data_IF_240447276498
#
_entry.id   IF_240447276498
#
_cell.length_a   1.000
_cell.length_b   1.000
_cell.length_c   1.000
_cell.angle_alpha   90.00
_cell.angle_beta   90.00
_cell.angle_gamma   90.00
#
_symmetry.space_group_name_H-M   'P 1'
#
loop_
_entity.id
_entity.type
_entity.pdbx_description
1 polymer ?
#
# COMPACT_ATOMS: atom_id res chain seq x y z
N UNK A 1 28.63 47.22 -10.85
CA UNK A 1 28.88 45.80 -10.01
C UNK A 1 26.38 46.69 -9.99
N UNK A 2 26.10 47.10 -9.92
CA UNK A 2 24.27 47.28 -9.42
C UNK A 2 23.82 46.54 -10.83
N UNK A 3 23.82 46.71 -12.00
CA UNK A 3 23.63 45.64 -12.94
C UNK A 3 23.69 43.78 -12.58
N UNK A 4 24.75 43.75 -12.49
CA UNK A 4 24.74 42.41 -12.22
C UNK A 4 24.21 41.52 -10.86
N UNK A 5 23.93 42.31 -9.90
CA UNK A 5 23.09 41.83 -8.97
C UNK A 5 21.41 41.92 -8.62
N UNK A 6 20.80 43.30 -9.95
CA UNK A 6 19.71 42.75 -10.06
C UNK A 6 19.43 41.75 -10.78
N UNK A 7 20.28 41.17 -11.94
CA UNK A 7 19.96 40.37 -12.96
C UNK A 7 19.75 38.06 -12.25
N UNK A 8 20.55 38.38 -11.14
CA UNK A 8 20.70 37.16 -10.15
C UNK A 8 19.90 37.22 -9.21
N UNK A 9 19.41 38.61 -8.50
CA UNK A 9 17.78 38.32 -7.76
C UNK A 9 16.70 38.10 -8.45
N UNK A 10 16.85 38.04 -10.06
CA UNK A 10 15.86 38.10 -10.58
C UNK A 10 15.74 36.97 -11.17
N UNK A 11 17.18 36.12 -11.19
CA UNK A 11 17.41 34.95 -11.54
C UNK A 11 16.39 33.95 -10.03
N UNK A 12 17.03 34.34 -8.86
CA UNK A 12 16.73 33.95 -7.79
C UNK A 12 15.28 33.78 -7.71
N UNK A 13 14.80 34.74 -8.04
CA UNK A 13 12.76 35.02 -7.90
C UNK A 13 12.11 34.24 -8.97
N UNK A 14 12.86 34.12 -9.93
CA UNK A 14 11.78 32.84 -11.55
C UNK A 14 12.29 31.69 -10.61
N UNK A 15 13.12 30.90 -10.05
CA UNK A 15 13.03 29.75 -9.22
C UNK A 15 12.42 29.28 -7.88
N UNK A 16 11.39 30.29 -7.33
CA UNK A 16 11.01 30.20 -5.94
C UNK A 16 9.30 29.79 -6.12
N UNK A 17 8.99 29.36 -7.74
CA UNK A 17 7.42 29.36 -7.72
C UNK A 17 7.51 27.90 -7.07
N UNK A 18 7.69 27.12 -5.97
CA UNK A 18 7.27 25.80 -5.81
C UNK A 18 5.64 25.79 -6.30
N UNK A 19 5.32 24.68 -7.06
CA UNK A 19 3.98 24.50 -6.99
C UNK A 19 3.25 24.55 -5.88
N UNK A 20 2.29 24.82 -5.64
CA UNK A 20 1.53 25.06 -4.28
C UNK A 20 1.12 23.66 -4.01
N UNK A 21 1.31 22.19 -4.40
CA UNK A 21 0.90 21.21 -4.25
C UNK A 21 1.89 20.16 -3.94
N UNK A 22 3.01 20.53 -3.44
CA UNK A 22 3.85 19.12 -3.37
C UNK A 22 4.25 19.03 -1.72
N UNK A 23 3.12 18.04 -1.45
CA UNK A 23 3.14 17.78 0.18
C UNK A 23 4.02 16.52 0.81
N UNK A 24 4.12 15.89 -0.93
CA UNK A 24 5.51 14.55 -1.20
C UNK A 24 7.11 15.05 -1.54
N UNK A 25 7.93 15.24 -1.24
CA UNK A 25 9.25 14.91 -1.95
C UNK A 25 9.10 14.16 -3.55
N UNK A 26 9.80 15.08 -3.74
CA UNK A 26 10.06 14.70 -5.36
C UNK A 26 10.28 13.35 -5.68
N UNK A 27 11.58 13.13 -4.92
CA UNK A 27 12.26 11.73 -5.41
C UNK A 27 11.34 10.40 -4.82
N UNK A 28 9.80 10.66 -4.13
CA UNK A 28 9.21 9.21 -4.23
C UNK A 28 8.13 9.27 -5.16
N UNK A 29 7.60 10.76 -5.98
CA UNK A 29 6.41 10.49 -6.37
C UNK A 29 6.74 10.10 -8.08
N UNK A 30 6.05 9.30 -8.28
CA UNK A 30 6.40 8.47 -9.41
C UNK A 30 5.51 9.20 -10.55
N UNK A 31 5.64 8.82 -11.64
CA UNK A 31 4.91 9.91 -12.90
C UNK A 31 3.35 9.83 -12.89
N UNK A 32 2.59 8.30 -12.65
CA UNK A 32 1.51 8.21 -12.69
C UNK A 32 0.98 9.13 -11.55
N UNK A 33 1.05 8.92 -10.51
CA UNK A 33 0.58 9.60 -9.48
C UNK A 33 0.88 10.93 -9.37
N UNK A 34 1.78 11.28 -9.62
CA UNK A 34 2.22 13.17 -9.62
C UNK A 34 1.36 13.47 -10.88
N UNK A 35 0.83 12.93 -11.86
CA UNK A 35 -0.12 13.08 -12.86
C UNK A 35 -1.57 13.34 -12.51
N UNK A 36 -1.95 12.22 -11.56
CA UNK A 36 -2.96 12.06 -11.25
C UNK A 36 -3.73 13.23 -9.50
N UNK A 37 -2.71 13.57 -9.06
CA UNK A 37 -2.47 14.45 -8.01
C UNK A 37 -1.68 16.08 -8.25
N UNK A 38 -1.79 16.28 -10.04
CA UNK A 38 -1.40 17.41 -10.26
C UNK A 38 -2.31 18.53 -10.27
N UNK A 39 -2.33 20.07 -9.78
CA UNK A 39 -3.43 20.78 -9.96
C UNK A 39 -4.20 20.92 -11.32
N UNK A 40 -3.35 20.63 -12.33
CA UNK A 40 -3.78 20.92 -13.50
C UNK A 40 -4.92 19.78 -13.67
N UNK A 41 -4.62 18.48 -13.06
CA UNK A 41 -5.72 17.41 -13.04
C UNK A 41 -6.80 17.40 -12.20
N UNK A 42 -6.71 18.07 -10.82
CA UNK A 42 -7.50 18.60 -10.19
C UNK A 42 -9.07 19.35 -11.11
N UNK A 43 -8.48 20.41 -11.28
CA UNK A 43 -9.15 21.66 -12.06
C UNK A 43 -9.74 20.63 -13.13
N UNK A 44 -9.34 19.81 -13.81
CA UNK A 44 -9.87 19.31 -15.22
C UNK A 44 -10.81 18.04 -14.29
N UNK A 45 -10.85 17.59 -13.27
CA UNK A 45 -12.10 16.88 -12.67
C UNK A 45 -12.68 17.92 -12.25
N UNK A 46 -12.72 18.99 -12.07
CA UNK A 46 -13.65 20.26 -11.64
C UNK A 46 -14.48 20.57 -12.59
N UNK A 47 -13.97 21.04 -13.94
CA UNK A 47 -14.70 21.01 -14.95
C UNK A 47 -15.37 20.02 -15.67
N UNK A 48 -14.96 18.74 -15.58
CA UNK A 48 -15.40 17.95 -15.86
C UNK A 48 -16.86 17.88 -15.01
N UNK A 49 -17.15 17.99 -13.11
CA UNK A 49 -18.09 17.85 -12.51
C UNK A 49 -18.90 18.83 -13.36
N UNK A 50 -18.43 19.60 -13.16
CA UNK A 50 -19.66 21.28 -13.79
C UNK A 50 -20.10 21.17 -15.17
N UNK A 51 -19.61 20.56 -16.11
CA UNK A 51 -20.01 19.88 -17.43
C UNK A 51 -20.98 19.14 -16.80
N UNK A 52 -20.90 17.90 -16.05
CA UNK A 52 -21.81 16.53 -15.93
C UNK A 52 -22.90 17.10 -15.36
N UNK A 53 -22.76 18.22 -14.45
CA UNK A 53 -24.30 19.15 -13.53
C UNK A 53 -24.52 19.99 -14.94
N UNK A 54 -24.49 20.79 -15.96
CA UNK A 54 -24.40 21.35 -16.72
C UNK A 54 -25.60 20.36 -17.78
N UNK A 55 -25.07 19.45 -17.89
CA UNK A 55 -26.17 18.17 -19.43
C UNK A 55 -27.20 17.91 -18.28
N UNK A 56 -26.80 17.60 -16.89
CA UNK A 56 -28.42 16.89 -16.37
C UNK A 56 -28.76 18.14 -16.07
N UNK A 57 -29.26 19.25 -15.58
CA UNK A 57 -29.50 20.73 -15.72
C UNK A 57 -30.22 20.45 -17.23
N UNK A 58 -29.52 20.40 -18.15
CA UNK A 58 -30.53 21.37 -19.47
C UNK A 58 -31.60 19.76 -19.66
N UNK A 59 -31.17 18.70 -19.36
CA UNK A 59 -31.66 17.60 -19.71
C UNK A 59 -32.97 17.48 -19.08
N UNK A 60 -33.12 17.84 -17.77
CA UNK A 60 -34.15 18.28 -16.81
C UNK A 60 -35.05 19.23 -17.35
N UNK A 61 -34.92 20.27 -18.39
CA UNK A 61 -35.27 21.76 -18.06
C UNK A 61 -34.78 22.79 -17.27
N UNK A 62 -33.83 22.90 -16.28
CA UNK A 62 -33.66 23.77 -15.37
C UNK A 62 -32.75 24.85 -16.17
N UNK A 63 -31.89 24.32 -17.19
CA UNK A 63 -31.07 25.57 -17.28
C UNK A 63 -31.49 25.49 -19.24
N UNK A 64 -30.81 26.19 -20.01
CA UNK A 64 -31.26 26.16 -21.68
C UNK A 64 -30.29 25.33 -21.98
N UNK A 65 -31.07 24.40 -23.20
CA UNK A 65 -30.83 23.26 -23.75
C UNK A 65 -29.58 23.20 -24.49
N UNK A 66 -28.52 24.27 -25.12
CA UNK A 66 -27.73 24.33 -25.89
C UNK A 66 -26.36 25.19 -24.98
N UNK A 67 -26.86 25.24 -23.62
CA UNK A 67 -25.56 25.98 -22.70
C UNK A 67 -24.52 24.83 -22.67
N UNK A 68 -24.80 23.08 -22.62
CA UNK A 68 -23.66 22.48 -21.77
C UNK A 68 -22.55 21.98 -23.19
N UNK A 69 -23.45 22.19 -24.59
CA UNK A 69 -22.88 22.56 -25.71
C UNK A 69 -21.93 23.38 -26.41
N UNK A 70 -22.22 24.86 -25.63
CA UNK A 70 -21.63 26.13 -25.72
C UNK A 70 -20.30 25.86 -24.78
N UNK A 71 -20.59 25.17 -23.10
CA UNK A 71 -19.56 25.06 -22.11
C UNK A 71 -18.58 23.96 -23.14
N UNK A 72 -18.91 23.11 -23.55
CA UNK A 72 -17.95 21.97 -24.01
C UNK A 72 -17.08 22.83 -25.06
N UNK A 73 -17.55 23.54 -25.92
CA UNK A 73 -16.78 24.30 -27.00
C UNK A 73 -16.05 25.00 -26.02
N UNK A 74 -16.74 26.20 -25.35
CA UNK A 74 -15.42 27.25 -24.53
C UNK A 74 -14.25 26.08 -24.53
N UNK A 75 -14.03 24.98 -23.70
CA UNK A 75 -13.05 24.36 -22.81
C UNK A 75 -13.13 23.31 -23.51
N UNK A 76 -13.13 23.57 -24.82
CA UNK A 76 -12.02 22.53 -26.05
C UNK A 76 -10.52 23.16 -26.18
N UNK A 77 -9.86 22.53 -25.54
CA UNK A 77 -8.14 22.98 -26.09
C UNK A 77 -7.90 23.62 -24.32
N UNK A 78 -8.37 23.76 -23.83
CA UNK A 78 -8.67 24.92 -22.34
C UNK A 78 -7.00 24.34 -21.93
N UNK A 79 -6.29 25.17 -21.17
CA UNK A 79 -4.97 25.13 -20.83
C UNK A 79 -5.10 25.43 -19.32
N UNK A 80 -4.91 24.09 -18.71
CA UNK A 80 -5.15 23.77 -17.35
C UNK A 80 -4.08 24.54 -16.40
N UNK A 81 -3.03 25.13 -17.38
CA UNK A 81 -1.63 25.32 -16.43
C UNK A 81 -2.10 26.88 -16.05
N UNK A 82 -2.82 27.86 -17.10
CA UNK A 82 -3.13 29.17 -17.30
C UNK A 82 -4.72 28.98 -16.29
N UNK A 83 -5.56 28.14 -16.62
CA UNK A 83 -6.06 28.24 -15.21
C UNK A 83 -6.16 27.91 -13.96
N UNK A 84 -4.94 27.36 -13.48
CA UNK A 84 -4.91 27.16 -12.18
C UNK A 84 -3.82 28.71 -11.64
N UNK A 85 -3.24 29.69 -12.69
CA UNK A 85 -2.66 30.46 -12.66
C UNK A 85 -3.65 31.87 -12.28
N UNK A 86 -4.58 31.57 -13.36
CA UNK A 86 -5.99 32.65 -13.10
C UNK A 86 -6.60 32.33 -11.58
N UNK A 87 -6.84 31.40 -11.26
CA UNK A 87 -7.35 30.86 -9.98
C UNK A 87 -6.51 31.11 -9.05
N UNK A 88 -5.08 31.08 -8.66
CA UNK A 88 -4.21 31.32 -7.72
C UNK A 88 -4.05 32.94 -7.52
N UNK A 89 -4.19 33.72 -8.63
CA UNK A 89 -4.77 35.26 -8.62
C UNK A 89 -5.97 35.84 -7.92
N UNK A 90 -7.04 35.07 -8.33
CA UNK A 90 -8.23 35.37 -7.98
C UNK A 90 -8.55 34.92 -6.48
N UNK A 91 -7.77 33.61 -5.98
CA UNK A 91 -8.49 33.31 -5.02
C UNK A 91 -7.52 34.03 -3.70
N UNK A 92 -6.11 34.84 -4.23
CA UNK A 92 -5.32 35.89 -3.45
C UNK A 92 -6.33 37.05 -2.63
N UNK A 93 -7.81 37.09 -3.15
CA UNK A 93 -8.41 38.27 -3.85
C UNK A 93 -9.75 37.81 -2.89
N UNK A 94 -10.16 36.56 -2.92
CA UNK A 94 -11.49 36.09 -2.27
C UNK A 94 -11.64 35.39 -1.32
N UNK A 95 -9.56 34.41 -1.01
CA UNK A 95 -9.68 33.81 0.21
C UNK A 95 -10.57 32.73 -0.50
N UNK A 96 -10.77 32.15 -1.40
CA UNK A 96 -11.92 30.92 -1.68
C UNK A 96 -11.79 30.25 -3.14
N UNK A 97 -11.01 29.10 -3.23
CA UNK A 97 -10.57 28.47 -3.93
C UNK A 97 -11.59 28.22 -5.10
N UNK A 98 -12.47 27.63 -4.71
CA UNK A 98 -13.68 27.20 -5.60
C UNK A 98 -14.35 28.62 -6.25
N UNK A 99 -14.71 29.49 -5.87
CA UNK A 99 -15.48 30.89 -6.34
C UNK A 99 -14.15 31.47 -6.97
N UNK A 100 -12.87 31.88 -6.77
CA UNK A 100 -12.00 31.75 -8.05
C UNK A 100 -12.33 30.57 -8.98
N UNK A 101 -11.90 29.73 -8.81
CA UNK A 101 -12.32 28.52 -10.02
C UNK A 101 -13.17 28.76 -11.01
N UNK A 102 -14.80 29.25 -10.21
CA UNK A 102 -15.88 29.05 -11.33
C UNK A 102 -15.76 30.80 -12.24
N UNK A 103 -15.02 31.84 -11.01
CA UNK A 103 -14.95 33.69 -11.56
C UNK A 103 -13.67 33.01 -12.87
N UNK A 104 -12.95 32.22 -12.81
CA UNK A 104 -11.77 31.79 -14.40
C UNK A 104 -12.93 31.14 -15.32
N UNK A 105 -13.62 30.39 -15.14
CA UNK A 105 -14.37 29.41 -15.99
C UNK A 105 -15.08 30.35 -16.74
N UNK A 106 -16.19 31.18 -16.02
CA UNK A 106 -16.88 32.72 -16.25
C UNK A 106 -16.10 32.92 -17.35
N UNK A 107 -14.93 33.84 -16.99
CA UNK A 107 -14.09 34.42 -18.04
C UNK A 107 -13.84 33.78 -19.44
N UNK A 108 -13.87 32.83 -19.29
CA UNK A 108 -13.65 31.09 -20.43
C UNK A 108 -14.29 31.18 -21.13
N UNK A 109 -15.86 31.11 -20.93
CA UNK A 109 -16.89 30.63 -20.93
C UNK A 109 -17.71 31.63 -21.74
N UNK A 110 -17.85 32.79 -21.61
CA UNK A 110 -18.59 34.09 -21.58
C UNK A 110 -19.73 34.04 -21.19
N UNK A 111 -20.67 34.75 -22.28
CA UNK A 111 -22.30 34.69 -21.45
C UNK A 111 -22.87 33.02 -21.62
N UNK A 112 -23.11 31.85 -21.46
CA UNK A 112 -22.92 30.65 -21.18
C UNK A 112 -22.70 30.33 -19.71
N UNK A 113 -20.77 31.01 -19.22
CA UNK A 113 -20.50 31.30 -18.25
C UNK A 113 -21.55 31.14 -16.98
N UNK A 114 -22.51 31.80 -16.76
CA UNK A 114 -23.56 32.16 -16.06
C UNK A 114 -23.65 31.26 -15.41
N UNK A 115 -24.40 30.20 -15.72
CA UNK A 115 -24.73 29.06 -15.59
C UNK A 115 -23.77 27.67 -15.04
N UNK A 116 -22.44 28.36 -15.01
CA UNK A 116 -21.73 27.78 -14.29
C UNK A 116 -22.09 27.24 -12.87
N UNK A 117 -21.75 26.59 -11.80
CA UNK A 117 -22.06 26.36 -10.59
C UNK A 117 -23.39 26.79 -10.00
N UNK A 118 -24.40 26.78 -10.82
CA UNK A 118 -25.49 27.06 -10.70
C UNK A 118 -26.44 25.81 -9.35
N UNK A 119 -27.06 26.46 -8.74
CA UNK A 119 -26.86 25.91 -7.40
C UNK A 119 -26.13 25.07 -6.28
N UNK A 120 -25.01 24.72 -6.97
CA UNK A 120 -23.85 23.84 -6.15
C UNK A 120 -23.83 25.00 -4.95
N UNK A 121 -23.27 23.83 -4.19
CA UNK A 121 -22.05 24.38 -2.76
C UNK A 121 -20.31 23.91 -3.61
N UNK A 122 -19.69 24.24 -3.18
CA UNK A 122 -18.02 24.21 -3.53
C UNK A 122 -17.57 22.67 -3.22
N UNK A 123 -18.05 22.18 -2.27
CA UNK A 123 -18.23 20.70 -1.87
C UNK A 123 -19.31 19.56 -2.69
N UNK A 124 -19.71 20.43 -3.22
CA UNK A 124 -20.55 19.51 -4.26
C UNK A 124 -19.85 19.33 -5.11
N UNK A 125 -19.20 19.75 -5.63
CA UNK A 125 -17.90 20.02 -6.57
C UNK A 125 -16.22 19.30 -6.67
N UNK A 126 -15.78 19.62 -5.52
CA UNK A 126 -14.84 19.42 -4.83
C UNK A 126 -15.04 17.92 -4.44
N UNK A 127 -15.76 17.34 -3.29
CA UNK A 127 -16.00 15.82 -2.88
C UNK A 127 -16.21 14.90 -4.16
N UNK A 128 -16.99 15.25 -5.20
CA UNK A 128 -17.22 14.22 -6.23
C UNK A 128 -16.07 14.30 -7.40
N UNK A 129 -15.05 15.34 -6.91
CA UNK A 129 -13.83 15.27 -8.36
C UNK A 129 -12.65 14.45 -7.19
N UNK A 130 -13.03 14.39 -6.22
CA UNK A 130 -12.34 13.54 -5.19
C UNK A 130 -12.51 12.49 -5.14
N UNK A 131 -13.59 12.11 -5.45
CA UNK A 131 -14.26 10.40 -5.95
C UNK A 131 -13.84 9.97 -7.10
N UNK A 132 -13.89 11.06 -8.12
CA UNK A 132 -13.08 10.09 -9.30
C UNK A 132 -11.98 10.35 -9.19
N UNK A 133 -10.51 11.56 -8.28
CA UNK A 133 -9.40 10.98 -8.07
C UNK A 133 -8.96 9.71 -7.59
N UNK A 134 -9.74 9.27 -6.62
CA UNK A 134 -9.76 8.39 -5.19
C UNK A 134 -9.70 7.29 -6.00
N UNK A 135 -10.97 6.82 -7.13
CA UNK A 135 -11.54 5.39 -7.47
C UNK A 135 -9.79 5.28 -8.56
N UNK A 136 -9.41 6.23 -9.86
CA UNK A 136 -8.31 6.27 -10.46
C UNK A 136 -7.49 6.26 -9.46
N UNK A 137 -6.70 6.66 -8.29
CA UNK A 137 -5.95 6.06 -7.56
C UNK A 137 -5.75 4.84 -6.69
N UNK A 138 -7.09 4.59 -6.78
CA UNK A 138 -6.81 3.21 -6.29
C UNK A 138 -7.20 1.91 -7.04
N UNK A 139 -7.42 2.20 -8.09
CA UNK A 139 -7.08 1.15 -9.82
C UNK A 139 -5.62 1.29 -9.55
N UNK A 140 -4.70 2.41 -9.86
CA UNK A 140 -3.33 2.27 -9.89
C UNK A 140 -2.57 1.25 -8.48
N UNK A 141 -2.89 1.61 -7.44
CA UNK A 141 -2.85 0.78 -5.96
C UNK A 141 -3.04 -0.70 -6.23
N UNK A 142 -4.22 -1.13 -7.14
CA UNK A 142 -4.72 -2.23 -7.27
C UNK A 142 -3.74 -2.70 -8.26
N UNK A 143 -3.66 -2.73 -9.82
CA UNK A 143 -2.87 -2.68 -10.37
C UNK A 143 -1.41 -3.21 -9.76
N UNK A 144 -0.68 -2.31 -9.52
CA UNK A 144 0.88 -2.12 -9.09
C UNK A 144 0.56 -3.87 -7.51
N UNK A 145 -0.25 -3.93 -6.62
CA UNK A 145 -0.37 -5.18 -5.54
C UNK A 145 -0.31 -6.15 -6.41
N UNK A 146 -1.53 -6.10 -7.49
CA UNK A 146 -1.98 -7.48 -8.67
C UNK A 146 -0.28 -8.09 -9.40
N UNK A 147 0.95 -7.20 -9.77
CA UNK A 147 2.29 -6.53 -10.23
C UNK A 147 3.21 -7.29 -8.95
N UNK A 148 2.78 -6.99 -7.86
CA UNK A 148 3.60 -7.81 -6.39
C UNK A 148 3.51 -9.24 -6.27
N UNK A 149 1.77 -9.59 -6.11
CA UNK A 149 1.49 -10.56 -5.91
C UNK A 149 1.67 -11.83 -7.18
N UNK A 150 1.72 -11.18 -8.34
CA UNK A 150 2.77 -12.15 -9.81
C UNK A 150 3.95 -12.49 -9.36
N UNK A 151 4.64 -11.53 -8.65
CA UNK A 151 6.16 -11.77 -8.75
C UNK A 151 6.17 -12.95 -7.52
N UNK A 152 5.26 -12.42 -6.20
CA UNK A 152 5.85 -12.90 -5.11
C UNK A 152 5.16 -14.85 -5.30
N UNK A 153 3.62 -14.98 -5.95
CA UNK A 153 3.86 -16.22 -6.87
C UNK A 153 4.86 -16.64 -6.85
N UNK A 154 5.39 -16.34 -8.35
CA UNK A 154 6.60 -16.96 -9.05
C UNK A 154 7.81 -17.44 -8.37
N UNK A 155 8.24 -16.68 -7.68
CA UNK A 155 9.17 -16.95 -6.56
C UNK A 155 8.73 -18.05 -5.47
N UNK A 156 7.32 -18.39 -4.94
CA UNK A 156 7.23 -18.95 -4.05
C UNK A 156 6.99 -20.81 -4.79
N UNK A 157 6.78 -20.32 -6.27
CA UNK A 157 6.37 -21.90 -6.69
C UNK A 157 7.93 -22.31 -7.42
N UNK A 158 9.18 -21.40 -7.86
CA UNK A 158 10.35 -21.36 -7.90
C UNK A 158 11.37 -21.94 -6.69
N UNK A 159 10.86 -21.75 -5.66
CA UNK A 159 11.56 -22.23 -4.52
C UNK A 159 10.32 -22.73 -3.25
N UNK A 160 9.45 -23.56 -3.95
CA UNK A 160 8.58 -24.26 -3.28
C UNK A 160 9.38 -25.38 -2.50
N UNK A 161 9.95 -26.38 -3.16
CA UNK A 161 11.14 -27.59 -2.07
C UNK A 161 12.30 -26.50 -1.76
N UNK A 162 12.63 -25.53 -1.64
CA UNK A 162 14.32 -24.93 -1.23
C UNK A 162 14.12 -24.92 0.18
N UNK A 163 14.56 -25.81 1.08
CA UNK A 163 14.64 -26.00 2.53
C UNK A 163 15.52 -24.48 3.44
N UNK A 164 14.81 -24.14 4.01
CA UNK A 164 15.05 -22.83 4.97
C UNK A 164 14.71 -23.07 6.31
N UNK A 165 15.68 -22.75 7.33
CA UNK A 165 15.11 -23.16 8.68
C UNK A 165 14.48 -21.53 8.87
N UNK A 166 13.20 -22.59 9.91
CA UNK A 166 12.03 -21.04 10.68
C UNK A 166 12.84 -21.21 12.21
N UNK A 167 12.54 -19.88 11.84
CA UNK A 167 12.91 -18.90 13.35
C UNK A 167 11.61 -18.65 13.92
N UNK A 168 11.64 -19.08 15.51
CA UNK A 168 10.92 -18.53 16.04
C UNK A 168 11.55 -18.00 17.36
N UNK A 169 10.84 -16.22 17.73
CA UNK A 169 11.56 -15.91 18.40
C UNK A 169 12.88 -15.27 18.23
N UNK A 170 13.73 -15.61 17.05
CA UNK A 170 14.99 -15.38 15.94
C UNK A 170 15.61 -16.18 16.35
N UNK A 171 15.23 -17.40 17.06
CA UNK A 171 16.07 -19.03 16.97
C UNK A 171 15.42 -19.73 15.78
N UNK A 172 15.99 -20.59 15.67
CA UNK A 172 16.05 -22.13 15.13
C UNK A 172 14.85 -22.82 15.43
N UNK A 173 13.78 -23.16 14.99
CA UNK A 173 12.68 -24.09 15.10
C UNK A 173 12.93 -25.68 14.17
N UNK A 174 11.76 -25.40 13.15
CA UNK A 174 12.23 -26.31 12.67
C UNK A 174 12.02 -26.03 11.18
N UNK A 175 12.66 -27.03 9.96
CA UNK A 175 12.56 -26.68 8.35
C UNK A 175 11.54 -26.67 8.08
N UNK A 176 11.26 -25.34 7.01
CA UNK A 176 10.25 -24.56 5.87
C UNK A 176 10.73 -25.18 4.75
N UNK A 177 9.60 -24.29 3.79
CA UNK A 177 10.16 -24.52 2.51
C UNK A 177 10.42 -22.84 2.28
N UNK A 178 11.23 -22.34 1.44
CA UNK A 178 11.37 -20.72 1.18
C UNK A 178 10.25 -20.41 -0.02
N UNK A 179 9.63 -21.15 -0.55
CA UNK A 179 8.57 -20.70 -1.39
C UNK A 179 7.19 -21.18 -0.30
N UNK A 180 6.96 -21.84 0.99
CA UNK A 180 6.11 -21.47 1.95
C UNK A 180 6.27 -20.15 2.50
N UNK A 181 7.24 -19.51 2.88
CA UNK A 181 7.66 -18.32 3.50
C UNK A 181 6.97 -17.24 2.62
N UNK A 182 7.16 -17.46 1.36
CA UNK A 182 6.98 -16.11 -0.01
C UNK A 182 5.42 -16.46 0.03
N UNK A 183 5.15 -17.91 0.05
CA UNK A 183 3.23 -17.94 -0.30
C UNK A 183 2.59 -17.24 0.60
N UNK A 184 3.25 -17.29 2.01
CA UNK A 184 2.32 -16.43 3.29
C UNK A 184 2.07 -15.14 2.69
N UNK A 185 3.47 -14.35 1.92
CA UNK A 185 3.32 -13.15 1.50
C UNK A 185 2.41 -12.86 0.48
N UNK A 186 2.46 -14.01 -0.23
CA UNK A 186 1.05 -13.43 -1.39
C UNK A 186 0.04 -13.45 -0.80
N UNK A 187 -0.46 -14.69 -0.32
CA UNK A 187 -1.61 -14.64 0.39
C UNK A 187 -2.10 -13.53 1.37
N UNK A 188 -1.24 -12.41 1.96
CA UNK A 188 -1.82 -11.61 2.72
C UNK A 188 -1.75 -10.09 1.65
N UNK A 189 -0.91 -10.27 0.59
CA UNK A 189 -0.79 -9.46 -0.50
C UNK A 189 -2.55 -9.35 -1.36
N UNK A 190 -2.76 -10.74 -1.07
CA UNK A 190 -3.92 -11.05 -1.73
C UNK A 190 -5.27 -10.49 -0.87
N UNK A 191 -5.04 -10.62 -0.21
CA UNK A 191 -5.57 -9.91 1.21
C UNK A 191 -5.83 -8.51 1.33
N UNK A 192 -4.71 -7.83 0.81
CA UNK A 192 -4.57 -6.17 0.98
C UNK A 192 -5.06 -5.92 -0.57
N UNK A 193 -5.46 -6.95 -1.40
CA UNK A 193 -5.97 -6.03 -2.82
C UNK A 193 -7.42 -6.38 -2.78
N UNK A 194 -8.08 -7.39 -2.13
CA UNK A 194 -9.37 -6.92 -1.84
C UNK A 194 -9.56 -6.27 -1.21
N UNK A 195 -9.06 -5.75 0.01
CA UNK A 195 -9.17 -4.50 0.70
C UNK A 195 -9.26 -3.12 0.03
N UNK A 196 -8.15 -3.34 -1.04
CA UNK A 196 -8.18 -2.21 -1.93
C UNK A 196 -9.07 -1.60 -2.76
N UNK A 197 -9.51 -2.70 -3.46
CA UNK A 197 -11.06 -2.69 -3.96
C UNK A 197 -12.67 -2.20 -3.45
N UNK A 198 -12.44 -2.94 -2.18
CA UNK A 198 -13.49 -2.47 -1.02
C UNK A 198 -13.35 -0.82 -0.72
N UNK A 199 -12.11 -0.72 -0.39
CA UNK A 199 -11.84 0.76 -0.20
C UNK A 199 -11.99 1.66 -1.63
N UNK A 200 -11.70 1.12 -3.06
CA UNK A 200 -12.12 2.01 -3.77
C UNK A 200 -13.57 2.15 -4.09
N UNK A 201 -14.25 0.58 -4.19
CA UNK A 201 -15.87 1.10 -3.72
C UNK A 201 -16.25 1.93 -3.04
N UNK A 202 -15.82 2.19 -1.81
CA UNK A 202 -15.94 3.35 -0.62
C UNK A 202 -16.20 4.43 -1.06
N UNK A 203 -14.65 4.74 -1.64
CA UNK A 203 -14.74 6.23 -2.08
C UNK A 203 -14.90 6.62 -3.61
N UNK A 204 -15.77 6.01 -4.15
CA UNK A 204 -16.97 5.85 -5.35
C UNK A 204 -18.28 6.67 -5.21
N UNK A 205 -18.11 7.69 -4.43
CA UNK A 205 -19.28 8.44 -4.20
C UNK A 205 -19.07 9.74 -3.76
N UNK A 206 -19.90 10.26 -4.56
CA UNK A 206 -20.00 11.82 -4.70
C UNK A 206 -21.09 12.63 -4.25
N UNK A 207 -21.43 14.05 -4.49
CA UNK A 207 -22.76 14.54 -4.09
C UNK A 207 -23.01 15.55 -4.54
N UNK A 208 -24.65 15.63 -4.82
CA UNK A 208 -24.56 17.57 -5.04
C UNK A 208 -26.16 17.88 -4.34
N UNK A 209 -25.59 17.83 -3.01
CA UNK A 209 -26.69 17.71 -2.25
C UNK A 209 -26.97 19.08 -1.57
N UNK A 210 -26.17 20.02 -1.91
CA UNK A 210 -25.97 21.16 -1.52
C UNK A 210 -25.17 21.76 -0.08
N UNK A 211 -25.71 22.57 0.40
CA UNK A 211 -25.21 23.31 1.59
C UNK A 211 -25.18 22.40 2.96
N UNK A 212 -26.07 21.57 3.17
CA UNK A 212 -26.58 21.10 4.24
C UNK A 212 -26.92 19.31 3.68
N UNK A 213 -26.62 19.09 2.59
CA UNK A 213 -27.05 17.72 2.03
C UNK A 213 -28.68 17.41 2.16
N UNK A 214 -29.36 18.63 2.09
CA UNK A 214 -31.12 17.90 1.56
C UNK A 214 -31.26 17.94 0.29
N UNK A 215 -30.83 18.32 -0.56
CA UNK A 215 -31.06 18.53 -2.10
C UNK A 215 -32.26 19.53 -1.77
N UNK A 216 -32.38 20.54 -2.06
CA UNK A 216 -33.62 21.23 -1.20
C UNK A 216 -33.53 22.24 -2.62
N UNK A 217 -32.77 22.67 -3.71
CA UNK A 217 -31.93 23.53 -4.56
C UNK A 217 -32.77 22.65 -5.71
N UNK A 218 -31.42 21.55 -5.70
CA UNK A 218 -31.51 20.83 -7.52
C UNK A 218 -31.97 19.62 -7.32
N UNK A 219 -32.55 18.90 -6.35
CA UNK A 219 -33.18 17.87 -6.34
C UNK A 219 -32.34 16.47 -6.19
N UNK A 220 -32.64 15.36 -5.37
CA UNK A 220 -32.09 14.11 -5.58
C UNK A 220 -32.14 13.38 -7.05
N UNK A 221 -33.07 13.82 -8.23
CA UNK A 221 -32.32 12.82 -9.54
C UNK A 221 -31.69 13.76 -10.00
N UNK A 222 -31.30 15.25 -10.08
CA UNK A 222 -30.21 15.64 -10.74
C UNK A 222 -28.86 14.92 -10.00
N UNK A 223 -28.42 14.99 -8.92
CA UNK A 223 -27.51 14.27 -7.81
C UNK A 223 -27.28 12.64 -8.62
N UNK A 224 -28.07 11.98 -8.84
CA UNK A 224 -28.23 10.86 -9.60
C UNK A 224 -27.87 10.86 -10.56
N UNK A 225 -28.63 11.53 -11.94
CA UNK A 225 -28.49 11.15 -12.90
C UNK A 225 -26.73 12.25 -13.29
N UNK A 226 -26.08 12.89 -12.66
CA UNK A 226 -24.72 13.17 -12.59
C UNK A 226 -23.62 12.38 -12.21
N UNK A 227 -24.29 11.84 -11.21
CA UNK A 227 -23.47 10.33 -10.62
C UNK A 227 -23.53 9.53 -11.63
N UNK A 228 -24.68 9.07 -12.24
CA UNK A 228 -24.55 7.86 -13.60
C UNK A 228 -23.48 8.47 -14.50
N UNK A 229 -23.50 9.71 -14.91
CA UNK A 229 -22.71 10.50 -16.02
C UNK A 229 -21.19 10.11 -15.63
N UNK A 230 -20.68 10.58 -14.37
CA UNK A 230 -19.31 10.51 -14.13
C UNK A 230 -19.13 9.31 -13.35
N UNK A 231 -19.69 7.83 -13.55
CA UNK A 231 -19.47 6.40 -13.27
C UNK A 231 -18.81 6.79 -11.37
N UNK A 232 -19.99 7.28 -10.84
CA UNK A 232 -19.93 7.24 -9.56
C UNK A 232 -21.14 7.00 -8.82
N UNK A 233 -21.17 6.65 -7.17
CA UNK A 233 -22.24 6.95 -6.64
C UNK A 233 -23.12 7.90 -5.46
N UNK A 234 -24.47 8.23 -5.94
CA UNK A 234 -25.11 9.39 -5.10
C UNK A 234 -24.91 8.94 -3.42
N UNK A 235 -23.93 9.51 -2.85
CA UNK A 235 -24.03 9.89 -1.68
C UNK A 235 -25.61 9.39 -0.72
N UNK A 236 -25.81 8.44 -0.01
CA UNK A 236 -27.70 7.99 0.22
C UNK A 236 -27.72 9.30 1.29
N UNK A 237 -27.12 9.34 1.97
CA UNK A 237 -27.53 10.88 3.20
C UNK A 237 -25.61 11.28 3.39
N UNK A 238 -25.79 12.82 2.91
CA UNK A 238 -24.51 13.57 3.15
C UNK A 238 -24.87 14.65 4.07
N UNK A 239 -23.84 15.29 4.68
CA UNK A 239 -24.02 16.64 5.38
C UNK A 239 -23.50 17.54 3.88
N UNK A 240 -23.14 18.96 4.08
CA UNK A 240 -22.59 19.51 3.36
C UNK A 240 -20.90 18.93 2.33
N UNK A 241 -20.69 17.98 2.92
CA UNK A 241 -19.77 16.60 2.27
C UNK A 241 -20.13 15.42 2.50
N UNK A 242 -19.48 14.51 1.51
CA UNK A 242 -19.33 12.96 2.06
C UNK A 242 -19.10 12.48 3.33
N UNK A 243 -19.53 11.25 3.68
CA UNK A 243 -19.06 10.81 5.30
C UNK A 243 -17.78 10.58 4.98
N UNK A 244 -17.10 11.45 5.91
CA UNK A 244 -15.89 11.28 6.44
C UNK A 244 -15.13 9.89 6.47
N UNK A 245 -15.84 8.30 7.14
CA UNK A 245 -15.37 7.36 7.44
C UNK A 245 -14.86 7.01 6.31
N UNK A 246 -15.40 7.15 4.59
CA UNK A 246 -15.39 6.55 3.84
C UNK A 246 -13.22 6.93 3.48
N UNK A 247 -13.07 8.25 3.61
CA UNK A 247 -11.57 8.49 3.38
C UNK A 247 -11.04 7.83 4.61
N UNK A 248 -11.57 7.64 5.81
CA UNK A 248 -10.74 6.62 7.24
C UNK A 248 -10.43 5.27 6.45
N UNK A 249 -11.66 4.58 6.30
CA UNK A 249 -11.11 3.40 5.49
C UNK A 249 -10.61 3.20 4.21
N UNK A 250 -10.28 3.87 3.38
CA UNK A 250 -9.15 3.98 2.55
C UNK A 250 -7.53 4.09 3.63
N UNK A 251 -7.27 5.31 3.66
CA UNK A 251 -6.16 5.62 4.83
C UNK A 251 -5.87 4.17 6.07
N UNK A 252 -6.75 3.96 6.07
CA UNK A 252 -6.82 2.31 7.57
C UNK A 252 -5.98 1.46 6.55
N UNK A 253 -7.24 1.61 5.11
CA UNK A 253 -6.30 0.25 4.46
C UNK A 253 -4.95 0.73 3.82
N UNK A 254 -4.82 1.44 3.41
CA UNK A 254 -3.46 1.71 2.73
C UNK A 254 -2.25 1.54 3.68
N UNK A 255 -2.67 2.08 5.17
CA UNK A 255 -1.67 1.40 6.28
C UNK A 255 -1.44 0.27 6.62
N UNK A 256 -2.85 -0.72 6.43
CA UNK A 256 -2.83 -1.72 7.05
C UNK A 256 -2.17 -2.48 5.76
N UNK A 257 -2.05 -1.96 4.27
CA UNK A 257 -1.33 -2.51 3.00
C UNK A 257 0.08 -2.26 3.22
N UNK A 258 0.74 -0.81 3.55
CA UNK A 258 2.09 -0.48 3.99
C UNK A 258 2.58 -1.16 5.02
N UNK A 259 1.85 -2.13 5.56
CA UNK A 259 2.87 -2.82 7.08
C UNK A 259 2.79 -4.09 6.33
N UNK A 260 2.16 -4.67 5.38
CA UNK A 260 2.39 -6.03 4.98
C UNK A 260 3.91 -5.60 4.15
N UNK A 261 3.77 -4.79 3.55
CA UNK A 261 5.27 -4.06 2.60
C UNK A 261 6.32 -4.14 3.78
N UNK A 262 5.97 -3.56 4.53
CA UNK A 262 6.78 -4.06 6.07
C UNK A 262 7.31 -4.86 6.47
N UNK A 263 6.30 -5.89 6.82
CA UNK A 263 6.82 -6.99 7.41
C UNK A 263 7.21 -7.64 6.25
N UNK A 264 7.33 -7.51 4.66
CA UNK A 264 7.88 -8.70 3.76
C UNK A 264 9.17 -8.18 3.66
N UNK A 265 9.69 -6.77 4.13
CA UNK A 265 10.94 -5.63 3.94
C UNK A 265 11.78 -6.52 4.99
N UNK A 266 10.53 -6.34 6.45
CA UNK A 266 11.60 -6.88 7.90
C UNK A 266 11.91 -7.81 7.39
N UNK A 267 11.54 -9.19 7.15
CA UNK A 267 12.36 -10.25 6.65
C UNK A 267 13.51 -10.90 5.48
N UNK A 268 13.21 -9.75 4.50
CA UNK A 268 14.42 -9.83 3.53
C UNK A 268 16.00 -9.23 4.36
N UNK A 269 15.34 -8.06 5.09
CA UNK A 269 16.71 -7.72 5.75
C UNK A 269 17.06 -8.58 6.43
N UNK A 270 16.18 -9.50 7.97
CA UNK A 270 16.41 -10.12 8.38
C UNK A 270 17.22 -11.51 7.92
N UNK A 271 16.80 -11.91 6.66
CA UNK A 271 17.57 -12.80 6.13
C UNK A 271 19.00 -12.51 4.97
N UNK A 272 18.93 -10.99 5.17
CA UNK A 272 20.33 -10.64 4.44
C UNK A 272 21.41 -10.24 5.50
N UNK A 273 21.06 -10.41 6.57
CA UNK A 273 22.59 -10.72 7.88
C UNK A 273 23.72 -10.82 7.35
N UNK A 274 24.83 -10.45 7.77
CA UNK A 274 26.30 -11.07 7.76
C UNK A 274 26.04 -12.15 7.94
N UNK A 275 25.77 -12.59 9.17
CA UNK A 275 25.56 -14.26 10.01
C UNK A 275 24.88 -14.78 9.23
N UNK A 276 23.71 -14.40 8.78
CA UNK A 276 22.49 -14.91 8.50
C UNK A 276 22.80 -15.26 6.70
N UNK A 277 22.56 -14.44 5.86
CA UNK A 277 23.38 -14.39 4.40
C UNK A 277 22.59 -15.31 3.09
N UNK A 278 21.11 -15.78 3.63
CA UNK A 278 20.01 -16.39 3.24
C UNK A 278 19.35 -16.05 1.82
N UNK A 279 18.98 -14.01 2.01
CA UNK A 279 18.36 -13.71 0.95
C UNK A 279 18.99 -12.14 1.06
N UNK A 280 18.93 -11.29 -0.03
CA UNK A 280 19.04 -10.32 -0.10
C UNK A 280 18.21 -9.82 -1.17
N UNK A 281 17.70 -7.81 -0.95
CA UNK A 281 17.54 -7.61 -2.29
C UNK A 281 18.15 -7.12 -3.64
N UNK A 282 18.19 -7.19 -4.24
CA UNK A 282 19.25 -6.99 -5.97
C UNK A 282 20.53 -6.08 -5.84
N UNK A 283 20.68 -6.62 -5.99
CA UNK A 283 22.27 -5.52 -6.27
C UNK A 283 22.94 -5.07 -7.69
N UNK A 284 22.67 -3.91 -8.18
CA UNK A 284 22.69 -3.45 -9.52
C UNK A 284 24.40 -3.15 -9.79
N UNK A 285 24.71 -3.41 -10.82
CA UNK A 285 26.32 -3.36 -11.19
C UNK A 285 27.04 -2.44 -10.90
N UNK A 286 26.07 -0.88 -11.11
CA UNK A 286 27.16 0.34 -10.59
C UNK A 286 26.21 0.93 -9.17
N UNK A 287 25.38 0.50 -8.96
CA UNK A 287 25.11 0.33 -7.42
C UNK A 287 26.40 0.39 -6.11
N UNK A 288 26.63 1.21 -5.21
CA UNK A 288 27.29 1.76 -4.05
C UNK A 288 26.26 1.58 -3.27
N UNK A 289 26.71 0.66 -2.08
CA UNK A 289 26.22 0.40 -1.19
C UNK A 289 26.39 0.81 -0.11
N UNK A 290 27.54 1.22 0.07
CA UNK A 290 28.55 2.18 1.33
C UNK A 290 29.13 3.06 0.44
N UNK A 291 29.66 4.25 1.18
CA UNK A 291 30.41 5.60 0.92
C UNK A 291 31.98 4.97 1.58
N UNK A 292 31.87 4.30 2.23
CA UNK A 292 33.27 4.04 3.43
C UNK A 292 33.85 2.76 2.91
N UNK A 293 32.82 1.66 2.81
CA UNK A 293 33.26 0.35 2.83
C UNK A 293 32.53 -0.20 1.11
N UNK A 294 33.28 -0.83 -0.25
CA UNK A 294 32.73 -0.62 -1.07
C UNK A 294 32.03 -2.19 -1.16
N UNK A 295 32.50 -3.22 -0.71
CA UNK A 295 31.89 -4.82 -0.52
C UNK A 295 30.72 -4.63 -0.11
N UNK A 296 30.18 -3.75 1.16
CA UNK A 296 29.16 -3.59 1.78
C UNK A 296 27.63 -3.44 1.10
N UNK A 297 26.43 -4.42 0.82
CA UNK A 297 25.27 -3.98 0.54
C UNK A 297 24.64 -4.17 1.36
N UNK A 298 23.80 -2.51 1.58
CA UNK A 298 22.97 -2.68 2.52
C UNK A 298 21.70 -3.06 1.90
N UNK A 299 20.74 -3.47 2.66
CA UNK A 299 18.88 -3.60 2.02
C UNK A 299 18.53 -2.07 2.48
N UNK A 300 19.05 -1.24 1.25
CA UNK A 300 18.27 0.39 1.53
C UNK A 300 17.13 0.37 0.92
N UNK A 301 16.39 -0.48 -0.07
CA UNK A 301 15.01 -0.76 -0.68
C UNK A 301 14.29 -0.67 0.37
N UNK A 302 14.59 -2.51 0.80
CA UNK A 302 13.59 -2.90 2.19
C UNK A 302 13.93 -1.37 3.29
N UNK A 303 14.68 -1.04 3.65
CA UNK A 303 14.61 0.31 4.75
C UNK A 303 14.13 1.12 4.53
N UNK A 304 13.96 1.72 3.46
CA UNK A 304 13.22 2.98 2.93
C UNK A 304 11.47 2.53 2.94
N UNK A 305 11.58 1.34 2.68
CA UNK A 305 9.89 0.70 3.24
C UNK A 305 9.26 0.76 3.88
N UNK A 306 10.43 0.00 5.10
CA UNK A 306 9.98 0.26 6.27
C UNK A 306 9.44 1.72 6.88
N UNK A 307 10.29 2.74 6.59
CA UNK A 307 10.52 3.48 6.79
C UNK A 307 9.21 4.68 6.48
N UNK A 308 8.12 4.30 5.20
CA UNK A 308 7.65 4.73 4.85
C UNK A 308 6.47 4.42 5.69
N UNK A 309 6.12 2.92 5.68
CA UNK A 309 5.06 2.71 6.78
C UNK A 309 4.42 3.32 7.80
N UNK A 310 5.54 3.87 8.54
CA UNK A 310 5.18 4.62 9.59
C UNK A 310 4.60 5.65 9.58
N UNK A 311 4.73 6.19 8.03
CA UNK A 311 4.08 7.47 7.65
C UNK A 311 2.88 7.42 7.18
N UNK A 312 2.03 6.00 6.83
CA UNK A 312 0.94 5.81 6.20
C UNK A 312 0.12 5.26 7.37
N UNK A 313 0.68 5.23 8.61
CA UNK A 313 0.11 4.69 9.94
C UNK A 313 -0.09 6.40 10.53
N UNK A 314 0.49 7.54 10.30
CA UNK A 314 0.24 8.83 10.62
C UNK A 314 -1.05 9.16 10.03
N UNK A 315 -1.11 8.68 8.48
CA UNK A 315 -2.01 9.38 7.72
C UNK A 315 -3.44 9.16 7.65
N UNK A 316 -3.06 7.26 8.78
CA UNK A 316 -4.68 6.52 9.01
C UNK A 316 -5.06 7.12 10.16
N UNK A 317 -4.50 7.63 10.95
CA UNK A 317 -4.76 8.35 12.05
C UNK A 317 -5.48 9.39 11.93
N UNK A 318 -4.95 10.66 10.77
CA UNK A 318 -5.49 11.79 10.45
C UNK A 318 -6.78 11.76 9.75
N UNK A 319 -6.77 10.03 9.04
CA UNK A 319 -7.88 10.32 8.80
C UNK A 319 -9.06 9.72 9.52
N UNK A 320 -8.93 9.29 10.44
CA UNK A 320 -9.64 8.67 12.01
C UNK A 320 -10.60 10.21 12.40
N UNK A 321 -9.04 10.86 12.37
CA UNK A 321 -9.53 12.18 13.08
C UNK A 321 -10.19 13.33 12.50
N UNK A 322 -10.79 12.89 11.56
CA UNK A 322 -11.41 13.57 10.12
C UNK A 322 -13.31 13.28 10.16
N UNK A 323 -12.89 12.18 10.66
CA UNK A 323 -14.33 11.70 10.74
C UNK A 323 -15.39 12.55 11.76
N UNK A 324 -14.91 13.04 13.03
CA UNK A 324 -16.00 13.81 13.75
C UNK A 324 -15.74 15.65 13.23
N UNK A 325 -16.57 15.55 12.43
CA UNK A 325 -16.57 17.43 12.43
C UNK A 325 -17.47 17.89 12.53
N UNK A 326 -18.08 19.75 12.94
CA UNK A 326 -18.83 20.00 13.63
C UNK A 326 -20.32 19.97 12.73
N UNK A 327 -21.20 19.73 13.34
CA UNK A 327 -22.85 19.48 12.79
C UNK A 327 -22.40 19.11 11.02
N UNK A 328 -23.06 20.16 10.27
CA UNK A 328 -23.20 19.87 8.68
C UNK A 328 -21.64 19.79 8.00
N UNK A 329 -20.80 20.91 8.61
CA UNK A 329 -19.14 20.42 8.59
C UNK A 329 -18.29 21.68 9.27
N UNK A 330 -17.40 21.51 9.40
CA UNK A 330 -16.75 22.74 9.84
C UNK A 330 -14.94 22.18 8.45
N UNK A 331 -14.18 23.14 8.73
CA UNK A 331 -13.42 22.99 7.66
C UNK A 331 -12.04 22.22 8.10
N UNK A 332 -11.69 21.97 9.25
CA UNK A 332 -10.62 21.35 9.96
C UNK A 332 -10.27 19.70 9.18
N UNK A 333 -10.91 19.31 8.58
CA UNK A 333 -10.88 18.29 7.58
C UNK A 333 -10.20 18.31 5.82
N UNK A 334 -10.22 20.20 5.45
CA UNK A 334 -9.82 20.11 4.31
C UNK A 334 -8.52 19.89 3.93
N UNK A 335 -7.56 20.91 5.08
CA UNK A 335 -6.46 21.07 5.25
C UNK A 335 -5.36 19.78 5.50
N UNK A 336 -5.97 19.10 6.04
CA UNK A 336 -5.32 17.53 6.74
C UNK A 336 -5.72 16.86 5.38
N UNK A 337 -6.51 16.68 4.47
CA UNK A 337 -6.94 15.93 3.36
C UNK A 337 -6.32 16.04 2.34
N UNK A 338 -6.04 17.20 1.98
CA UNK A 338 -5.07 17.75 0.83
C UNK A 338 -3.60 17.52 0.93
N UNK A 339 -3.24 17.14 2.32
CA UNK A 339 -2.15 16.50 2.20
C UNK A 339 -2.31 14.70 2.65
N UNK A 340 -3.11 14.23 3.37
CA UNK A 340 -2.79 13.23 3.69
C UNK A 340 -3.04 12.11 2.09
N UNK A 341 -4.64 11.99 1.63
CA UNK A 341 -4.99 11.69 0.32
C UNK A 341 -3.91 11.72 -1.00
N UNK A 342 -3.36 12.56 -1.28
CA UNK A 342 -2.33 12.50 -2.07
C UNK A 342 -1.25 11.65 -1.63
N UNK A 343 -0.35 11.95 -1.00
CA UNK A 343 0.57 11.30 -0.15
C UNK A 343 0.56 9.73 0.27
N UNK A 344 -0.68 9.36 1.14
CA UNK A 344 -0.98 8.12 1.36
C UNK A 344 -0.59 7.55 0.21
N UNK A 345 -1.47 8.07 -0.85
CA UNK A 345 -1.66 7.08 -2.06
C UNK A 345 -1.06 6.75 -2.54
N UNK A 346 0.04 8.07 -3.39
CA UNK A 346 1.73 7.91 -3.59
C UNK A 346 2.39 7.16 -3.02
N UNK A 347 2.64 6.93 -1.78
CA UNK A 347 3.68 6.38 -0.93
C UNK A 347 3.37 4.63 -1.19
N UNK A 348 2.17 4.32 -1.08
CA UNK A 348 1.92 2.88 -1.02
C UNK A 348 1.87 2.89 -2.62
N UNK A 349 2.08 3.36 -3.46
CA UNK A 349 2.40 3.04 -5.47
C UNK A 349 3.64 3.06 -5.31
N UNK A 350 4.53 3.70 -4.86
CA UNK A 350 5.85 3.83 -4.53
C UNK A 350 6.35 2.38 -3.74
N UNK A 351 6.22 2.37 -2.59
CA UNK A 351 6.70 1.33 -2.11
C UNK A 351 6.02 -0.06 -2.58
N UNK A 352 4.76 -0.21 -2.98
CA UNK A 352 4.55 -1.82 -3.86
C UNK A 352 5.43 -2.06 -5.06
N UNK A 353 5.35 -0.69 -5.58
CA UNK A 353 5.96 -0.78 -7.11
C UNK A 353 8.04 -1.47 -6.73
N UNK A 354 8.31 -0.83 -5.48
CA UNK A 354 9.96 -1.07 -5.42
C UNK A 354 9.90 -2.36 -4.18
N UNK A 355 8.93 -2.81 -3.81
CA UNK A 355 8.81 -4.23 -2.92
C UNK A 355 8.57 -5.20 -4.63
N UNK A 356 7.78 -5.02 -5.84
CA UNK A 356 7.91 -6.03 -6.38
C UNK A 356 9.11 -6.32 -7.54
N UNK A 357 9.73 -5.06 -7.91
CA UNK A 357 11.14 -4.69 -7.98
C UNK A 357 12.18 -5.52 -7.40
N UNK A 358 11.70 -5.37 -5.80
CA UNK A 358 12.65 -6.47 -4.85
C UNK A 358 12.67 -7.72 -5.24
N UNK A 359 11.31 -8.04 -5.26
CA UNK A 359 10.96 -9.71 -4.99
C UNK A 359 10.99 -10.32 -6.65
N UNK A 360 11.13 -9.29 -7.30
CA UNK A 360 11.23 -10.35 -9.15
C UNK A 360 12.75 -10.08 -8.93
N UNK A 361 13.67 -9.48 -8.61
CA UNK A 361 15.52 -9.42 -8.56
C UNK A 361 15.95 -10.10 -7.63
N UNK A 362 15.19 -11.03 -6.39
CA UNK A 362 16.03 -11.06 -4.70
C UNK A 362 16.75 -12.48 -5.30
N UNK A 363 17.71 -12.21 -4.48
CA UNK A 363 19.41 -12.80 -4.33
C UNK A 363 19.15 -13.94 -3.47
N UNK A 364 18.66 -14.78 -3.83
CA UNK A 364 18.31 -16.21 -3.08
C UNK A 364 19.82 -17.49 -2.73
N UNK A 365 20.12 -17.46 -1.94
CA UNK A 365 21.51 -18.06 -1.67
C UNK A 365 21.10 -19.66 -0.71
N UNK A 366 20.76 -20.34 -1.63
CA UNK A 366 20.11 -21.47 -1.13
C UNK A 366 21.18 -22.60 -0.60
N UNK A 367 22.45 -22.25 -0.95
CA UNK A 367 23.57 -22.98 -0.43
C UNK A 367 23.93 -22.54 1.21
N UNK A 368 23.64 -21.23 0.99
CA UNK A 368 23.96 -20.80 2.85
C UNK A 368 22.76 -21.38 3.30
N UNK A 369 21.59 -21.59 3.01
CA UNK A 369 20.48 -21.95 3.60
C UNK A 369 20.58 -23.41 4.40
N UNK A 370 21.36 -24.15 3.13
CA UNK A 370 21.48 -25.57 3.92
C UNK A 370 22.92 -25.56 4.97
N UNK A 371 23.73 -24.86 4.80
CA UNK A 371 25.02 -24.36 6.05
C UNK A 371 24.60 -24.42 6.84
N UNK A 372 23.64 -23.31 7.16
CA UNK A 372 23.54 -22.30 8.08
C UNK A 372 22.54 -23.99 8.92
N UNK A 373 21.60 -24.61 7.93
CA UNK A 373 20.53 -25.59 9.08
C UNK A 373 21.96 -26.56 9.33
N UNK A 374 22.69 -27.18 8.62
CA UNK A 374 23.73 -27.97 9.11
C UNK A 374 24.84 -27.89 10.18
N UNK A 375 24.83 -26.33 10.25
CA UNK A 375 25.49 -26.13 11.44
C UNK A 375 24.43 -26.01 12.71
N UNK A 376 23.39 -26.21 12.63
CA UNK A 376 22.77 -26.19 13.97
C UNK A 376 22.56 -27.58 14.13
N UNK A 377 22.86 -28.62 13.65
CA UNK A 377 22.75 -30.01 13.26
C UNK A 377 21.11 -30.64 13.34
N UNK A 378 21.34 -31.20 13.94
CA UNK A 378 19.65 -32.57 14.06
C UNK A 378 19.02 -32.09 15.55
N UNK A 379 18.90 -31.45 15.93
CA UNK A 379 18.38 -30.61 17.46
C UNK A 379 16.88 -30.61 16.96
N UNK A 380 16.57 -29.78 15.79
CA UNK A 380 14.92 -29.48 15.47
C UNK A 380 14.13 -30.90 15.08
N UNK A 381 14.65 -31.63 15.42
CA UNK A 381 14.22 -33.23 15.13
C UNK A 381 13.80 -33.80 16.73
N UNK A 382 14.02 -32.57 17.75
CA UNK A 382 13.57 -33.44 19.29
C UNK A 382 12.07 -33.31 19.53
N UNK A 383 11.05 -32.95 18.58
CA UNK A 383 10.19 -33.09 19.06
C UNK A 383 9.78 -33.86 18.12
N UNK A 384 10.23 -34.49 17.27
CA UNK A 384 10.06 -36.42 16.48
C UNK A 384 10.72 -37.03 17.55
N UNK A 385 11.15 -37.07 18.16
CA UNK A 385 11.84 -38.19 19.28
C UNK A 385 11.08 -37.65 20.34
N UNK A 386 10.53 -37.11 20.93
CA UNK A 386 9.73 -36.90 22.35
C UNK A 386 7.98 -37.69 22.14
N UNK A 387 7.76 -37.29 20.47
CA UNK A 387 6.33 -37.93 19.89
C UNK A 387 6.48 -39.63 19.81
N UNK A 388 7.71 -39.98 19.47
CA UNK A 388 8.47 -41.34 19.33
C UNK A 388 7.82 -41.78 20.63
N UNK A 389 8.77 -41.54 21.34
CA UNK A 389 8.72 -42.10 23.35
C UNK A 389 7.26 -41.90 23.45
N UNK A 390 6.35 -41.20 23.17
CA UNK A 390 4.90 -40.69 23.63
C UNK A 390 4.02 -42.41 22.84
N UNK A 391 4.39 -42.36 21.29
CA UNK A 391 3.65 -43.58 20.87
C UNK A 391 4.31 -44.93 21.34
N UNK A 392 5.42 -44.86 21.98
CA UNK A 392 5.67 -45.97 22.79
C UNK A 392 5.54 -46.06 23.84
N UNK A 393 4.37 -45.41 24.78
CA UNK A 393 3.41 -45.54 26.01
C UNK A 393 4.46 -45.15 27.29
N UNK A 394 5.38 -44.22 26.66
CA UNK A 394 6.12 -43.14 27.51
C UNK A 394 4.93 -42.08 27.73
N UNK A 395 4.80 -41.06 28.86
CA UNK A 395 4.49 -40.77 29.34
C UNK A 395 4.83 -39.50 28.96
N UNK A 396 3.81 -37.77 28.36
CA UNK A 396 4.80 -36.68 27.57
C UNK A 396 5.75 -36.19 29.01
N UNK A 397 5.80 -36.32 30.46
CA UNK A 397 6.56 -35.70 31.07
C UNK A 397 8.05 -36.40 31.03
N UNK A 398 7.89 -37.34 30.71
CA UNK A 398 9.11 -38.58 31.11
C UNK A 398 10.05 -38.39 29.58
N UNK A 399 9.33 -38.30 28.96
CA UNK A 399 9.66 -38.42 27.43
C UNK A 399 9.99 -36.43 26.84
N UNK A 400 9.71 -35.51 27.24
CA UNK A 400 10.22 -34.24 27.67
C UNK A 400 11.82 -34.22 28.39
N UNK A 401 11.46 -35.01 29.71
CA UNK A 401 13.06 -34.80 30.44
C UNK A 401 14.20 -35.90 29.70
N UNK A 402 13.51 -36.81 29.27
CA UNK A 402 14.59 -37.77 28.71
C UNK A 402 15.26 -36.97 27.24
N UNK A 403 14.44 -36.37 26.52
CA UNK A 403 14.56 -35.92 25.29
C UNK A 403 15.24 -34.44 25.87
N UNK A 404 15.47 -33.48 26.66
CA UNK A 404 15.78 -32.72 27.23
C UNK A 404 17.27 -32.79 27.71
N UNK A 405 17.54 -33.75 28.35
CA UNK A 405 19.27 -34.67 28.39
C UNK A 405 19.61 -35.24 27.88
N UNK A 406 18.91 -35.51 26.89
CA UNK A 406 19.54 -36.02 25.75
C UNK A 406 20.09 -34.77 24.99
N UNK A 407 19.20 -34.19 24.73
CA UNK A 407 19.60 -32.36 23.78
C UNK A 407 20.74 -31.94 24.20
N UNK A 408 20.67 -31.96 25.56
CA UNK A 408 21.89 -30.92 26.40
C UNK A 408 23.04 -31.71 26.30
N UNK A 409 23.28 -33.20 26.69
CA UNK A 409 23.94 -34.13 26.43
C UNK A 409 25.08 -33.74 24.81
N UNK A 410 23.87 -34.09 23.72
CA UNK A 410 24.34 -33.38 22.42
C UNK A 410 24.90 -32.03 22.33
N UNK A 411 24.55 -30.84 22.91
CA UNK A 411 25.22 -29.99 23.10
C UNK A 411 26.75 -29.86 23.75
N UNK A 412 26.91 -30.36 24.47
CA UNK A 412 27.74 -29.99 25.47
C UNK A 412 28.85 -30.87 24.89
N UNK A 413 28.59 -32.35 24.20
CA UNK A 413 29.96 -32.94 23.65
C UNK A 413 30.03 -32.79 22.18
N UNK A 414 29.22 -31.79 21.97
CA UNK A 414 29.31 -31.93 20.02
C UNK A 414 29.10 -33.06 19.29
N UNK A 415 28.42 -33.88 19.35
CA UNK A 415 27.63 -34.96 19.23
C UNK A 415 26.14 -34.29 18.63
N UNK A 416 25.77 -35.40 17.43
CA UNK A 416 24.44 -35.48 16.81
C UNK A 416 22.91 -36.00 18.21
N UNK A 417 22.16 -35.71 17.84
CA UNK A 417 21.10 -36.15 18.54
C UNK A 417 20.77 -37.07 18.72
N UNK A 418 21.04 -37.97 17.60
CA UNK A 418 20.87 -38.94 17.42
C UNK A 418 21.80 -40.14 18.04
N UNK A 419 23.05 -39.68 18.08
CA UNK A 419 23.84 -40.20 19.05
C UNK A 419 23.57 -40.33 20.47
N UNK A 420 23.64 -39.28 20.93
CA UNK A 420 23.06 -38.82 22.30
C UNK A 420 21.82 -39.11 22.87
N UNK A 421 20.85 -39.96 21.78
CA UNK A 421 19.67 -40.47 21.86
C UNK A 421 19.93 -41.88 22.00
N UNK A 422 20.66 -42.42 21.40
CA UNK A 422 21.42 -44.07 21.15
C UNK A 422 22.24 -44.11 22.87
N UNK A 423 22.51 -42.86 23.37
CA UNK A 423 23.34 -43.33 24.23
C UNK A 423 22.71 -42.87 25.50
N UNK A 424 21.40 -42.61 25.37
CA UNK A 424 20.25 -42.47 26.73
C UNK A 424 20.03 -43.67 27.00
N UNK A 425 20.33 -44.12 28.49
CA UNK A 425 19.74 -45.39 28.56
C UNK A 425 18.18 -45.90 28.49
N UNK A 426 17.61 -45.25 29.15
CA UNK A 426 15.83 -45.14 28.55
C UNK A 426 15.29 -44.95 27.31
N UNK A 427 15.88 -44.07 25.97
CA UNK A 427 15.38 -43.92 25.14
C UNK A 427 15.79 -45.38 24.28
N UNK A 428 16.79 -45.27 24.58
CA UNK A 428 17.74 -46.94 24.08
C UNK A 428 16.72 -48.36 24.31
N UNK A 429 16.31 -47.99 25.39
CA UNK A 429 15.78 -49.64 25.72
C UNK A 429 14.18 -49.50 25.26
N UNK A 430 13.57 -47.93 25.25
CA UNK A 430 12.10 -47.84 24.66
C UNK A 430 12.25 -48.06 23.17
N UNK A 431 13.11 -47.28 22.34
CA UNK A 431 13.20 -47.40 20.88
C UNK A 431 13.77 -47.83 20.27
N UNK A 432 14.90 -48.99 20.93
CA UNK A 432 15.90 -49.46 20.27
C UNK A 432 16.37 -48.66 18.97
N UNK A 433 17.93 -49.18 18.39
CA UNK A 433 18.55 -48.59 17.46
C UNK A 433 17.48 -47.76 16.04
N UNK A 434 16.79 -48.74 15.50
CA UNK A 434 16.20 -48.73 14.64
C UNK A 434 15.04 -47.75 14.37
N UNK A 435 14.36 -47.75 16.18
CA UNK A 435 13.06 -46.97 16.21
C UNK A 435 13.76 -45.47 16.35
N UNK A 436 14.54 -45.08 17.21
CA UNK A 436 15.49 -43.57 17.25
C UNK A 436 15.81 -43.45 15.80
N UNK A 437 16.31 -44.24 14.56
CA UNK A 437 16.82 -43.57 13.24
C UNK A 437 15.10 -43.36 12.55
N UNK A 438 14.17 -44.33 12.50
CA UNK A 438 12.83 -44.02 11.94
C UNK A 438 11.99 -42.97 12.83
N UNK A 439 12.39 -42.31 14.03
CA UNK A 439 11.85 -41.66 14.40
C UNK A 439 12.30 -39.89 14.19
N UNK A 440 13.69 -40.31 13.69
CA UNK A 440 14.08 -39.08 13.47
C UNK A 440 13.97 -38.58 11.86
N UNK A 441 13.93 -39.40 10.80
CA UNK A 441 13.67 -39.65 9.21
C UNK A 441 12.16 -39.18 9.22
N UNK A 442 12.30 -37.50 8.68
CA UNK A 442 11.14 -36.92 8.42
C UNK A 442 11.10 -35.60 7.73
N UNK A 443 10.32 -35.86 6.13
CA UNK A 443 10.05 -34.98 4.94
C UNK A 443 9.06 -33.50 5.90
N UNK A 444 9.83 -32.68 6.38
CA UNK A 444 8.99 -31.18 6.58
C UNK A 444 8.86 -30.58 6.03
N UNK A 445 8.56 -31.16 4.42
CA UNK A 445 8.21 -30.56 3.34
C UNK A 445 7.05 -31.02 2.40
N UNK A 446 6.46 -32.43 3.04
CA UNK A 446 5.98 -33.15 2.30
C UNK A 446 4.55 -32.79 2.11
N UNK A 447 3.64 -31.47 2.76
CA UNK A 447 2.38 -31.01 2.93
C UNK A 447 2.65 -29.54 2.38
N UNK A 448 3.87 -29.41 1.75
CA UNK A 448 4.30 -28.45 0.66
C UNK A 448 3.45 -27.65 -0.63
N UNK A 449 2.86 -29.21 -0.87
CA UNK A 449 2.38 -29.43 -2.41
C UNK A 449 0.46 -28.86 -2.06
N UNK A 450 0.22 -29.51 -1.29
CA UNK A 450 -1.08 -29.22 -0.68
C UNK A 450 -1.83 -27.98 -0.04
N UNK A 451 -0.63 -26.99 0.63
CA UNK A 451 -0.43 -26.14 1.01
C UNK A 451 -0.50 -25.43 -0.39
N UNK A 452 -0.09 -25.30 -0.85
CA UNK A 452 0.40 -24.41 -2.66
C UNK A 452 -1.02 -24.79 -2.81
N UNK A 453 -1.07 -25.82 -3.14
CA UNK A 453 -2.89 -25.80 -4.19
C UNK A 453 -3.94 -25.10 -3.21
N UNK A 454 -4.34 -25.56 -1.79
CA UNK A 454 -5.04 -24.77 -1.06
C UNK A 454 -4.93 -22.94 -1.27
N UNK A 455 -3.83 -22.36 -1.80
CA UNK A 455 -4.09 -21.43 -1.31
C UNK A 455 -4.36 -20.40 -2.95
N UNK A 456 -3.50 -21.18 -4.21
CA UNK A 456 -3.54 -21.27 -5.15
C UNK A 456 -4.42 -21.47 -6.28
N UNK A 457 -5.21 -22.72 -5.71
CA UNK A 457 -6.53 -22.89 -6.68
C UNK A 457 -7.95 -22.70 -6.02
N UNK A 458 -7.61 -21.52 -5.63
CA UNK A 458 -9.12 -21.33 -4.35
C UNK A 458 -10.06 -20.94 -5.85
N UNK A 459 -10.84 -22.13 -5.44
CA UNK A 459 -12.27 -22.22 -6.35
C UNK A 459 -13.41 -20.77 -6.47
#
# INVERSE_FOLDING_TARGET
LSQRESRDENRLKRNLSLPYNMAMIERYWLPEMKGLWSRENTLRQWVRVELAVAEAEAEMGIIPADVPAELRKAFEGLDYTQLARCQDDLEKQFDHDVVAFVACLERVAGEPGRWLHYGLTSYDVVDTANALILKEACGLLVNETEALMSALRQKAEEHKRTPIMGRTHGVFAEPTSLGLKLLGFYAETERNRERLLSAMEAVSFGKLSGTVGNCSVLGADLEKRVMEKLGLHPEPVSTQVVPRDRYAQLLATIAIAGAGLERLATEIRLLARTETGEMAEPFGKSQRGSSAMPHKRNPIVCERICGMARLLRGYALTGLENIALWHERDISNSSAERVALPDSTSLLFYMTRKMTEVVRGLEINAARMKENMERFGDFYRSQLLLLALVRAGISRSEAYAWVKEASQRAMDEGISLADSALGHPQIAEVLEEGGVIEALDHDYLSEAEEIFRRVLEKN
#
